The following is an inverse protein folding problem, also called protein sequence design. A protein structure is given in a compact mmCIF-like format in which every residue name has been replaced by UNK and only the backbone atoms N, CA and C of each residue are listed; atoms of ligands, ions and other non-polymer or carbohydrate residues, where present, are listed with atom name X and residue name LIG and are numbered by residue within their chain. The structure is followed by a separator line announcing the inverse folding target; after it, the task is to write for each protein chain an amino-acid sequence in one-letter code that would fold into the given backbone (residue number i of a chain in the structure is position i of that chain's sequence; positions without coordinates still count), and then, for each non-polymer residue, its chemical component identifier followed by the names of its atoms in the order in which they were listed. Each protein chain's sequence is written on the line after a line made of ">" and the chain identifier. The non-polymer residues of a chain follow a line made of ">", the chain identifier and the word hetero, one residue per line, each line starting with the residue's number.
data_IF_588943294132
#
_entry.id   IF_588943294132
#
_cell.length_a   1.000
_cell.length_b   1.000
_cell.length_c   1.000
_cell.angle_alpha   90.00
_cell.angle_beta   90.00
_cell.angle_gamma   90.00
#
_symmetry.space_group_name_H-M   'P 1'
#
loop_
_entity.id
_entity.type
_entity.pdbx_description
1 polymer ?
#
# COMPACT_ATOMS: atom_id res chain seq x y z
N UNK A 1 -5.53 -0.36 -23.95
CA UNK A 1 -6.01 0.89 -24.15
C UNK A 1 -6.46 1.30 -22.99
N UNK A 2 -6.24 2.85 -23.18
CA UNK A 2 -7.02 3.61 -21.88
C UNK A 2 -8.52 4.40 -22.48
N UNK A 3 -9.21 4.32 -21.32
CA UNK A 3 -10.44 5.06 -22.02
C UNK A 3 -10.12 6.25 -22.56
N UNK A 4 -9.50 6.71 -21.99
CA UNK A 4 -8.88 8.19 -23.00
C UNK A 4 -8.39 7.83 -24.50
N UNK A 5 -7.30 6.45 -25.05
CA UNK A 5 -7.36 6.09 -26.07
C UNK A 5 -8.58 5.92 -27.17
N UNK A 6 -9.80 5.51 -26.23
CA UNK A 6 -10.87 4.80 -26.66
C UNK A 6 -11.62 6.33 -27.30
N UNK A 7 -11.42 7.44 -26.54
CA UNK A 7 -12.27 8.61 -26.84
C UNK A 7 -11.42 9.50 -27.96
N UNK A 8 -10.23 9.50 -27.95
CA UNK A 8 -9.00 9.69 -29.29
C UNK A 8 -9.84 8.85 -30.59
N UNK A 9 -9.90 7.55 -30.16
CA UNK A 9 -10.09 6.74 -31.08
C UNK A 9 -11.31 7.02 -31.95
N UNK A 10 -12.85 7.60 -31.40
CA UNK A 10 -13.82 7.93 -31.98
C UNK A 10 -13.72 9.49 -32.88
N UNK A 11 -12.74 10.53 -31.93
CA UNK A 11 -12.30 11.61 -32.59
C UNK A 11 -11.51 11.17 -33.95
N UNK A 12 -10.69 10.03 -34.55
CA UNK A 12 -9.67 10.18 -35.30
C UNK A 12 -10.61 8.94 -36.06
N UNK A 13 -12.34 8.64 -36.25
CA UNK A 13 -13.13 7.96 -36.53
C UNK A 13 -12.90 6.35 -36.60
N UNK A 14 -11.66 6.03 -35.83
CA UNK A 14 -11.34 4.62 -35.81
C UNK A 14 -12.72 3.71 -34.79
N UNK A 15 -13.19 4.45 -34.21
CA UNK A 15 -14.41 3.87 -33.57
C UNK A 15 -15.59 4.53 -33.54
N UNK A 16 -17.02 3.82 -33.53
CA UNK A 16 -18.01 4.46 -33.70
C UNK A 16 -18.81 5.12 -32.34
N UNK A 17 -18.02 4.54 -31.16
CA UNK A 17 -18.36 5.29 -30.21
C UNK A 17 -17.43 4.42 -28.96
N UNK A 18 -17.76 4.86 -27.73
CA UNK A 18 -16.37 4.76 -26.40
C UNK A 18 -17.00 4.77 -25.50
N UNK A 19 -16.57 3.93 -24.25
CA UNK A 19 -16.84 4.60 -23.22
C UNK A 19 -16.12 4.83 -22.51
N UNK A 20 -16.08 6.68 -21.66
CA UNK A 20 -14.96 7.36 -21.06
C UNK A 20 -15.51 7.86 -20.42
N UNK A 21 -14.45 8.88 -19.26
CA UNK A 21 -14.88 9.55 -18.34
C UNK A 21 -15.36 11.27 -19.10
N UNK A 22 -16.62 11.73 -18.51
CA UNK A 22 -16.89 12.70 -19.16
C UNK A 22 -16.18 13.91 -19.87
N UNK A 23 -15.07 14.47 -19.30
CA UNK A 23 -13.91 15.05 -20.02
C UNK A 23 -13.20 14.52 -21.25
N UNK A 24 -13.65 13.33 -21.44
CA UNK A 24 -13.04 12.40 -23.05
C UNK A 24 -14.04 13.44 -23.63
N UNK A 25 -15.49 13.23 -23.83
CA UNK A 25 -16.04 13.85 -24.24
C UNK A 25 -15.99 15.53 -24.75
N UNK A 26 -15.47 16.10 -23.60
CA UNK A 26 -15.16 17.59 -23.86
C UNK A 26 -13.73 17.69 -24.60
N UNK A 27 -12.79 17.03 -24.10
CA UNK A 27 -11.18 17.40 -24.50
C UNK A 27 -11.25 17.29 -26.15
N UNK A 28 -12.12 16.13 -26.80
CA UNK A 28 -12.23 15.66 -28.15
C UNK A 28 -13.64 16.22 -28.84
N UNK A 29 -14.47 16.90 -28.50
CA UNK A 29 -15.50 17.40 -28.69
C UNK A 29 -16.64 16.36 -29.11
N UNK A 30 -16.83 15.19 -28.85
CA UNK A 30 -17.50 14.41 -28.21
C UNK A 30 -18.86 14.06 -28.38
N UNK A 31 -20.19 13.70 -28.92
CA UNK A 31 -21.49 13.64 -28.65
C UNK A 31 -21.30 12.77 -27.46
N UNK A 32 -22.15 13.20 -26.07
CA UNK A 32 -22.59 12.38 -25.25
C UNK A 32 -23.90 12.14 -25.40
N UNK A 33 -23.90 10.52 -25.66
CA UNK A 33 -25.05 9.44 -26.00
C UNK A 33 -25.46 9.07 -24.76
N UNK A 34 -24.86 8.92 -23.78
CA UNK A 34 -25.35 8.42 -22.56
C UNK A 34 -24.69 9.22 -20.84
N UNK A 35 -25.24 9.30 -20.09
CA UNK A 35 -24.69 9.76 -18.79
C UNK A 35 -24.66 8.36 -17.95
N UNK A 36 -23.72 8.68 -16.84
CA UNK A 36 -24.03 7.92 -15.54
C UNK A 36 -24.44 6.01 -15.74
N UNK A 37 -23.43 5.75 -16.84
CA UNK A 37 -23.82 4.09 -17.51
C UNK A 37 -22.92 3.02 -16.35
N UNK A 38 -22.17 3.50 -15.34
CA UNK A 38 -21.49 2.67 -14.42
C UNK A 38 -22.26 1.34 -14.03
N UNK A 39 -21.71 0.50 -13.69
CA UNK A 39 -22.73 -0.77 -13.36
C UNK A 39 -22.64 -0.12 -11.62
N UNK A 40 -21.28 0.34 -11.61
CA UNK A 40 -21.25 0.29 -10.20
C UNK A 40 -21.11 1.87 -9.41
N UNK A 41 -21.87 2.80 -9.31
CA UNK A 41 -22.11 4.04 -8.71
C UNK A 41 -21.11 4.61 -7.95
N UNK A 42 -20.34 3.44 -6.60
CA UNK A 42 -19.61 4.04 -6.49
C UNK A 42 -18.01 3.68 -6.65
N UNK A 43 -18.00 3.25 -7.54
CA UNK A 43 -16.57 2.70 -8.29
C UNK A 43 -15.26 3.74 -7.87
N UNK A 44 -14.64 3.65 -6.99
CA UNK A 44 -13.56 4.27 -7.08
C UNK A 44 -11.87 3.85 -7.43
N UNK A 45 -11.68 4.86 -8.64
CA UNK A 45 -9.91 4.90 -9.39
C UNK A 45 -9.22 5.38 -7.85
N UNK A 46 -8.20 4.74 -7.30
CA UNK A 46 -7.01 5.24 -6.80
C UNK A 46 -6.48 5.80 -7.88
N UNK A 47 -5.33 6.87 -7.53
CA UNK A 47 -4.59 6.98 -7.91
C UNK A 47 -3.22 7.59 -6.50
N UNK A 48 -2.11 7.30 -7.52
CA UNK A 48 -0.82 7.24 -6.54
C UNK A 48 -0.07 8.67 -7.00
N UNK A 49 0.24 9.62 -6.09
CA UNK A 49 1.31 10.50 -6.79
C UNK A 49 2.88 9.69 -6.38
N UNK A 50 3.23 9.65 -7.32
CA UNK A 50 5.02 9.21 -7.70
C UNK A 50 5.93 10.36 -7.80
N UNK A 51 6.58 10.32 -6.93
CA UNK A 51 7.90 11.08 -7.25
C UNK A 51 9.41 10.32 -6.41
N UNK A 52 10.65 11.25 -6.50
CA UNK A 52 12.10 10.87 -6.52
C UNK A 52 12.04 10.43 -4.56
N UNK A 53 12.93 9.59 -4.36
CA UNK A 53 13.14 8.90 -3.17
C UNK A 53 13.27 11.03 -2.54
N UNK A 54 12.72 10.26 -0.70
CA UNK A 54 13.35 11.47 -0.06
C UNK A 54 12.22 11.06 1.34
N UNK A 55 13.45 11.71 2.21
CA UNK A 55 12.20 11.61 3.59
C UNK A 55 10.56 11.25 3.59
N UNK A 56 10.17 10.51 4.34
CA UNK A 56 8.98 10.42 4.33
C UNK A 56 8.44 11.70 5.23
N UNK A 57 6.89 12.08 4.51
CA UNK A 57 6.50 13.42 6.29
C UNK A 57 6.40 12.66 7.06
N UNK A 58 5.96 13.84 8.01
CA UNK A 58 5.73 13.94 9.76
C UNK A 58 4.32 13.09 9.64
N UNK A 59 4.55 12.26 10.57
CA UNK A 59 3.54 11.11 11.02
C UNK A 59 2.05 12.30 11.64
N UNK A 60 0.97 11.71 10.79
CA UNK A 60 -0.25 12.47 11.37
C UNK A 60 -1.03 11.47 11.66
N UNK A 61 -0.87 10.63 12.36
CA UNK A 61 -1.67 9.61 13.13
C UNK A 61 -2.69 9.19 12.19
N UNK A 62 -2.76 9.23 11.07
CA UNK A 62 -3.40 8.36 10.19
C UNK A 62 -3.20 8.09 8.49
N UNK A 63 -2.14 7.12 9.04
CA UNK A 63 -0.92 7.43 8.03
C UNK A 63 -1.06 6.00 7.06
N UNK A 64 -0.63 5.83 5.77
CA UNK A 64 -0.45 4.42 5.17
C UNK A 64 0.69 4.52 4.84
N UNK A 65 1.19 3.29 5.21
CA UNK A 65 2.69 2.66 4.76
C UNK A 65 2.52 1.47 3.63
N UNK A 66 2.89 2.02 2.40
CA UNK A 66 2.99 1.26 1.15
C UNK A 66 4.49 0.84 1.05
N UNK A 67 4.47 -0.65 1.08
CA UNK A 67 5.32 -1.59 0.41
C UNK A 67 5.29 -2.14 -0.85
N UNK A 68 6.64 -2.80 -1.28
CA UNK A 68 6.20 -4.00 -2.35
C UNK A 68 7.33 -4.88 -1.89
N UNK A 69 7.04 -6.30 -1.92
CA UNK A 69 8.13 -7.46 -1.03
C UNK A 69 8.05 -8.74 -2.18
N UNK A 70 9.32 -8.89 -2.07
CA UNK A 70 9.54 -9.87 -3.14
C UNK A 70 9.85 -11.41 -2.50
N UNK A 71 8.79 -12.22 -2.45
CA UNK A 71 9.45 -14.20 -1.93
C UNK A 71 9.92 -14.51 -2.58
N UNK A 72 11.19 -14.50 -1.59
CA UNK A 72 12.24 -15.58 -2.46
C UNK A 72 11.59 -17.22 -2.26
N UNK A 73 10.90 -17.49 -3.59
CA UNK A 73 10.80 -19.30 -4.01
C UNK A 73 9.95 -19.29 -3.47
N UNK A 74 9.03 -20.41 -4.28
CA UNK A 74 7.63 -20.88 -4.24
C UNK A 74 8.03 -22.05 -2.75
N UNK A 75 8.43 -21.74 -1.87
CA UNK A 75 8.10 -22.30 -0.63
C UNK A 75 6.60 -22.29 0.24
N UNK A 76 6.17 -23.53 0.31
CA UNK A 76 4.96 -23.60 1.70
C UNK A 76 4.80 -22.57 2.33
N UNK A 77 4.35 -21.65 2.49
CA UNK A 77 4.05 -20.66 3.77
C UNK A 77 4.73 -19.52 3.68
N UNK A 78 5.40 -19.14 2.42
CA UNK A 78 5.79 -18.01 2.13
C UNK A 78 5.31 -16.38 2.26
N UNK A 79 3.78 -16.29 1.83
CA UNK A 79 3.04 -15.31 1.78
C UNK A 79 2.53 -15.35 3.56
N UNK A 80 2.55 -16.34 4.16
CA UNK A 80 2.34 -16.55 5.75
C UNK A 80 3.02 -16.03 6.38
N UNK A 81 4.27 -16.34 5.81
CA UNK A 81 5.53 -15.28 6.95
C UNK A 81 5.64 -13.91 6.94
N UNK A 82 5.35 -13.89 6.22
CA UNK A 82 4.84 -11.81 5.20
C UNK A 82 3.77 -11.06 6.48
N UNK A 83 3.17 -12.12 6.26
CA UNK A 83 1.70 -11.64 6.98
C UNK A 83 1.88 -11.46 8.71
N UNK A 84 2.92 -12.87 9.10
CA UNK A 84 2.68 -13.19 10.00
C UNK A 84 3.63 -11.76 10.98
N UNK A 85 4.82 -11.61 9.96
CA UNK A 85 5.48 -10.54 10.52
C UNK A 85 4.71 -8.70 10.95
N UNK A 86 3.47 -8.48 10.20
CA UNK A 86 2.84 -7.91 10.46
C UNK A 86 1.81 -7.95 11.37
N UNK A 87 1.28 -9.38 10.99
CA UNK A 87 0.42 -9.63 12.66
C UNK A 87 0.84 -9.60 13.66
N UNK A 88 1.90 -10.19 14.36
CA UNK A 88 2.03 -10.38 15.46
C UNK A 88 2.30 -8.92 15.70
N UNK A 89 2.94 -7.72 15.28
CA UNK A 89 3.24 -6.34 15.48
C UNK A 89 1.79 -5.37 15.59
N UNK A 90 0.68 -6.37 15.66
CA UNK A 90 -0.44 -5.46 15.27
C UNK A 90 -0.37 -4.58 14.40
N UNK A 91 0.27 -4.79 13.30
CA UNK A 91 -0.02 -4.13 11.90
C UNK A 91 -0.45 -4.60 10.90
N UNK A 92 -2.30 -3.56 11.04
CA UNK A 92 -3.20 -4.05 10.23
C UNK A 92 -2.66 -3.99 8.58
N UNK A 93 -3.24 -4.65 7.88
CA UNK A 93 -3.04 -4.87 6.44
C UNK A 93 -4.19 -4.08 5.38
N UNK A 94 -4.52 -3.05 5.00
CA UNK A 94 -5.49 -2.89 4.27
C UNK A 94 -5.79 -2.87 2.78
N UNK A 95 -4.53 -3.47 2.20
CA UNK A 95 -4.48 -3.73 0.80
C UNK A 95 -3.38 -4.97 0.28
N UNK A 96 -3.86 -5.90 0.41
CA UNK A 96 -2.70 -6.78 -0.60
C UNK A 96 -2.94 -7.21 -2.24
N UNK A 97 -1.71 -6.59 -3.10
CA UNK A 97 -2.09 -7.15 -4.17
C UNK A 97 -0.72 -7.92 -4.79
N UNK A 98 -0.95 -9.26 -5.63
CA UNK A 98 0.07 -9.65 -6.42
C UNK A 98 0.46 -9.30 -7.50
N UNK A 99 1.43 -9.37 -8.15
CA UNK A 99 2.07 -8.78 -9.64
C UNK A 99 2.71 -10.01 -9.79
N UNK A 100 2.80 -11.16 -10.63
CA UNK A 100 4.02 -11.44 -11.53
C UNK A 100 4.92 -11.30 -12.00
N UNK A 101 6.28 -11.27 -11.31
CA UNK A 101 7.46 -10.42 -12.21
C UNK A 101 7.55 -10.59 -13.91
N UNK A 102 7.09 -11.67 -14.29
CA UNK A 102 7.16 -11.91 -15.13
C UNK A 102 8.80 -12.61 -15.74
N UNK A 103 9.57 -12.42 -14.93
CA UNK A 103 11.15 -13.31 -15.30
C UNK A 103 11.04 -14.55 -15.31
N UNK A 104 10.19 -15.19 -14.68
CA UNK A 104 9.80 -16.79 -13.94
C UNK A 104 8.66 -16.83 -13.61
N UNK A 105 8.11 -18.14 -13.90
CA UNK A 105 7.08 -18.91 -13.24
C UNK A 105 6.41 -19.09 -11.45
N UNK A 106 6.28 -18.66 -10.93
CA UNK A 106 5.63 -18.12 -9.92
C UNK A 106 6.82 -17.80 -8.92
N UNK A 107 7.15 -16.40 -9.32
CA UNK A 107 7.83 -15.24 -8.80
C UNK A 107 6.44 -14.38 -8.92
N UNK A 108 6.37 -13.78 -7.62
CA UNK A 108 5.33 -12.53 -7.25
C UNK A 108 6.16 -11.52 -6.59
N UNK A 109 5.70 -10.33 -6.63
CA UNK A 109 6.01 -8.75 -5.92
C UNK A 109 4.48 -8.69 -5.35
N UNK A 110 4.37 -8.55 -4.18
CA UNK A 110 3.21 -8.21 -3.27
C UNK A 110 3.25 -6.91 -3.18
N UNK A 111 2.39 -6.08 -3.60
CA UNK A 111 1.93 -4.71 -3.29
C UNK A 111 1.11 -4.92 -1.70
N UNK A 112 1.57 -4.05 -0.63
CA UNK A 112 1.24 -3.85 0.63
C UNK A 112 1.02 -2.49 0.83
N UNK A 113 -0.27 -2.20 1.51
CA UNK A 113 -0.72 -1.00 2.12
C UNK A 113 -1.04 -1.74 3.78
N UNK A 114 0.08 -0.74 4.58
CA UNK A 114 -0.18 -1.35 6.08
C UNK A 114 -0.72 0.23 6.93
N UNK A 115 -1.66 0.04 8.23
CA UNK A 115 -1.93 0.86 8.56
C UNK A 115 -0.44 1.45 9.35
N UNK A 116 -0.59 2.48 9.71
CA UNK A 116 0.71 3.06 10.35
C UNK A 116 1.64 3.78 9.53
N UNK A 117 2.78 4.86 10.65
CA UNK A 117 3.73 5.56 9.54
C UNK A 117 5.07 5.00 9.98
N UNK A 118 6.56 4.54 9.11
CA UNK A 118 7.26 4.05 9.35
C UNK A 118 8.22 4.58 10.32
N UNK A 119 7.81 5.47 11.07
CA UNK A 119 8.07 6.25 12.16
C UNK A 119 7.62 5.84 13.40
N UNK A 120 6.97 5.07 13.82
CA UNK A 120 5.96 4.29 14.88
C UNK A 120 6.69 2.74 14.89
N UNK A 121 7.38 2.67 16.10
CA UNK A 121 8.00 1.75 16.24
C UNK A 121 7.66 0.29 16.13
N UNK A 122 6.23 0.02 16.43
CA UNK A 122 5.60 -0.92 15.62
C UNK A 122 5.79 -1.24 14.15
N UNK A 123 5.54 -0.45 13.74
CA UNK A 123 5.75 -0.34 11.88
C UNK A 123 7.51 -0.67 11.65
N UNK A 124 8.06 -0.02 12.60
CA UNK A 124 9.84 -0.10 12.24
C UNK A 124 10.21 -1.32 12.04
N UNK A 125 9.77 -2.32 13.03
CA UNK A 125 10.00 -3.79 14.02
C UNK A 125 9.55 -4.55 12.82
N UNK A 126 8.35 -4.24 12.08
CA UNK A 126 7.71 -4.92 11.02
C UNK A 126 8.58 -4.96 10.53
N UNK A 127 8.94 -3.75 9.53
CA UNK A 127 9.59 -3.91 8.40
C UNK A 127 10.95 -4.21 8.36
N UNK A 128 11.60 -4.51 9.71
CA UNK A 128 13.00 -4.99 10.22
C UNK A 128 12.73 -7.00 9.95
N UNK A 129 11.62 -6.97 10.37
CA UNK A 129 11.43 -8.31 10.25
C UNK A 129 10.74 -8.80 8.78
N UNK A 130 10.20 -8.31 7.90
CA UNK A 130 10.02 -8.25 6.21
C UNK A 130 11.62 -8.42 5.64
N UNK A 131 12.14 -7.37 6.41
CA UNK A 131 13.64 -7.37 5.65
C UNK A 131 14.50 -8.86 5.90
N UNK A 132 14.14 -9.90 6.98
CA UNK A 132 14.95 -10.62 7.18
C UNK A 132 14.00 -11.91 6.56
N UNK A 133 12.59 -12.12 6.27
CA UNK A 133 12.02 -12.97 5.88
C UNK A 133 11.58 -13.08 4.36
N UNK A 134 11.98 -12.11 3.42
CA UNK A 134 11.46 -11.62 2.18
C UNK A 134 13.31 -11.36 1.90
N UNK A 135 12.45 -12.14 -0.03
CA UNK A 135 14.19 -11.85 -0.59
C UNK A 135 14.61 -10.86 -0.66
N UNK A 136 13.63 -9.91 -0.92
CA UNK A 136 13.45 -7.91 -1.38
C UNK A 136 12.44 -7.42 -0.29
N UNK A 137 12.65 -6.33 0.08
CA UNK A 137 11.57 -5.15 0.59
C UNK A 137 11.96 -3.88 0.00
N UNK A 138 11.03 -3.20 -0.53
CA UNK A 138 11.24 -1.57 -1.57
C UNK A 138 10.16 -0.91 -0.35
N UNK A 139 10.34 0.03 0.49
CA UNK A 139 9.66 1.16 0.94
C UNK A 139 9.34 1.90 -0.05
N UNK A 140 7.75 1.94 -0.71
CA UNK A 140 7.30 2.95 -1.64
C UNK A 140 6.92 4.50 -1.20
N UNK A 141 6.49 4.37 0.70
CA UNK A 141 6.42 5.43 1.15
C UNK A 141 5.61 5.51 2.32
N UNK A 142 5.28 6.12 3.59
CA UNK A 142 4.53 6.58 3.99
C UNK A 142 3.93 7.96 3.97
N UNK A 143 2.41 7.89 4.19
CA UNK A 143 1.98 9.34 3.63
C UNK A 143 0.34 9.08 4.36
N UNK A 144 0.03 10.76 4.44
CA UNK A 144 -1.75 10.57 5.11
C UNK A 144 -2.44 9.64 4.12
N UNK A 145 -3.64 8.91 4.80
CA UNK A 145 -4.48 8.61 4.33
C UNK A 145 -5.35 9.57 3.56
N UNK A 146 -5.66 9.57 2.12
CA UNK A 146 -6.75 9.82 1.32
C UNK A 146 -8.23 9.86 1.45
N UNK A 147 -8.87 10.61 1.37
CA UNK A 147 -10.40 10.64 1.57
C UNK A 147 -11.49 10.94 3.33
N UNK A 148 -12.33 11.35 3.22
CA UNK A 148 -13.30 11.44 4.80
C UNK A 148 -13.62 10.65 5.55
N UNK A 149 -13.21 9.15 4.91
CA UNK A 149 -14.25 8.07 5.27
C UNK A 149 -13.13 7.46 6.18
N UNK A 150 -12.31 7.75 7.04
CA UNK A 150 -11.64 7.30 7.76
C UNK A 150 -12.47 5.91 8.89
N UNK A 151 -12.31 4.29 8.38
CA UNK A 151 -12.96 3.57 9.15
C UNK A 151 -11.93 3.75 10.49
N UNK A 152 -13.10 3.58 11.92
CA UNK A 152 -12.71 3.88 12.66
C UNK A 152 -11.28 2.43 13.15
N UNK A 153 -10.49 3.76 13.67
CA UNK A 153 -9.16 2.74 13.85
C UNK A 153 -9.11 1.90 14.70
N UNK A 154 -9.10 0.81 14.67
CA UNK A 154 -8.80 -0.38 15.65
C UNK A 154 -7.75 0.08 16.91
N UNK A 155 -7.95 0.70 17.79
CA UNK A 155 -7.53 0.09 19.04
C UNK A 155 -6.43 -1.02 18.73
N UNK A 156 -4.95 -1.15 19.06
CA UNK A 156 -4.07 -2.01 18.73
C UNK A 156 -4.43 -2.70 19.79
N UNK A 157 -4.37 -4.38 20.31
CA UNK A 157 -4.08 -4.92 21.48
C UNK A 157 -3.17 -4.65 22.23
N UNK A 158 -3.69 -5.27 23.46
CA UNK A 158 -2.62 -5.05 24.73
C UNK A 158 -1.54 -6.01 24.33
N UNK A 159 -0.04 -4.84 24.85
CA UNK A 159 1.17 -5.09 23.86
C UNK A 159 1.51 -4.71 22.56
N UNK A 160 0.53 -4.47 22.38
CA UNK A 160 1.09 -3.72 20.68
C UNK A 160 0.82 -2.68 20.50
N UNK A 161 0.36 -1.54 21.54
CA UNK A 161 0.99 -0.18 21.22
C UNK A 161 2.46 0.31 20.34
N UNK A 162 2.17 1.44 20.00
CA UNK A 162 3.60 1.83 19.97
C UNK A 162 4.25 2.11 20.76
N UNK A 163 4.00 2.68 21.98
CA UNK A 163 4.77 3.02 23.55
C UNK A 163 5.20 1.50 23.92
N UNK A 164 4.50 0.48 23.74
CA UNK A 164 4.92 -0.89 24.48
C UNK A 164 5.86 -1.47 23.54
N UNK A 165 6.42 -1.34 22.36
CA UNK A 165 7.36 -1.31 21.74
C UNK A 165 8.69 -0.69 21.72
N UNK A 166 8.38 0.73 22.25
CA UNK A 166 9.24 1.68 22.40
C UNK A 166 10.20 1.14 24.07
N UNK A 167 9.21 0.97 25.15
CA UNK A 167 9.26 0.38 26.35
C UNK A 167 10.29 -0.99 26.38
N UNK A 168 10.09 -2.23 25.67
CA UNK A 168 10.91 -2.53 25.39
C UNK A 168 11.90 -2.77 25.04
N UNK A 169 12.12 -1.94 23.43
CA UNK A 169 13.11 -1.71 23.09
C UNK A 169 14.29 -0.88 24.45
N UNK A 170 13.83 -0.05 25.19
CA UNK A 170 14.42 0.80 26.19
C UNK A 170 15.14 -0.35 27.20
N UNK A 171 14.27 -1.41 27.71
CA UNK A 171 14.56 -2.71 28.25
C UNK A 171 16.01 -3.11 27.94
N UNK A 172 15.68 -3.88 26.54
CA UNK A 172 16.54 -4.78 26.03
C UNK A 172 18.15 -3.59 26.18
N UNK A 173 18.12 -2.30 25.92
CA UNK A 173 19.04 -1.11 25.91
C UNK A 173 19.67 -1.50 27.26
N UNK A 174 19.02 -0.88 28.09
CA UNK A 174 19.46 -1.46 29.56
C UNK A 174 20.14 -2.99 30.02
N UNK A 175 19.62 -3.75 29.57
CA UNK A 175 20.16 -5.34 29.61
C UNK A 175 21.28 -5.35 29.11
N UNK A 176 21.86 -4.56 28.24
CA UNK A 176 23.37 -4.66 27.14
C UNK A 176 24.05 -3.78 27.90
N UNK A 177 23.88 -2.57 28.24
CA UNK A 177 24.50 -1.73 29.14
C UNK A 177 25.03 -2.46 30.48
N UNK A 178 24.63 -3.38 31.14
CA UNK A 178 24.70 -4.09 32.25
C UNK A 178 23.99 -3.11 33.53
N UNK A 179 24.30 -3.76 34.89
CA UNK A 179 24.01 -2.74 35.79
C UNK A 179 24.38 -1.62 35.97
N UNK A 180 24.43 -0.55 35.88
CA UNK A 180 25.04 1.13 36.81
C UNK A 180 25.57 0.59 37.86
N UNK A 181 27.08 0.44 38.30
CA UNK A 181 27.54 0.38 39.64
C UNK A 181 27.08 1.72 40.85
#
# INVERSE_FOLDING_TARGET
>A
LSNGAAAAGVADGRYPAAICAPIGAVRYQLTVLARDIADHPEAMTRFALVRRPMRPPEPTGDDVTTLAVSISHDRVGALLAVLTELAVRGVNLTRIESRPTGEQLGRYTFFLDCDGHVAEARLGEALGGLRRVCADVWFLGSYPRAGADHGERVAPARGLADADFAEAARWVTALRAGPTG
#
